data_IF_117614229944
#
_entry.id   IF_117614229944
#
_cell.length_a   1.000
_cell.length_b   1.000
_cell.length_c   1.000
_cell.angle_alpha   90.00
_cell.angle_beta   90.00
_cell.angle_gamma   90.00
#
_symmetry.space_group_name_H-M   'P 1'
#
loop_
_entity.id
_entity.type
_entity.pdbx_description
1 polymer ?
#
# COMPACT_ATOMS: atom_id res chain seq x y z
N UNK A 1 -14.43 -19.85 -14.79
CA UNK A 1 -13.77 -20.95 -13.56
C UNK A 1 -14.93 -20.20 -12.24
N UNK A 2 -15.23 -18.82 -12.17
CA UNK A 2 -16.26 -18.56 -11.09
C UNK A 2 -17.26 -19.53 -11.22
N UNK A 3 -18.12 -19.87 -11.40
CA UNK A 3 -19.19 -20.67 -11.86
C UNK A 3 -19.22 -22.00 -10.81
N UNK A 4 -18.27 -22.60 -11.55
CA UNK A 4 -17.59 -24.10 -11.43
C UNK A 4 -17.21 -24.24 -9.31
N UNK A 5 -16.20 -22.89 -9.51
CA UNK A 5 -15.91 -22.51 -7.60
C UNK A 5 -17.23 -22.38 -6.99
N UNK A 6 -18.42 -21.84 -7.32
CA UNK A 6 -19.49 -21.54 -6.70
C UNK A 6 -20.29 -22.47 -6.32
N UNK A 7 -20.83 -22.75 -7.57
CA UNK A 7 -21.56 -24.11 -7.74
C UNK A 7 -21.09 -25.52 -7.55
N UNK A 8 -20.29 -26.41 -8.11
CA UNK A 8 -19.77 -27.38 -7.91
C UNK A 8 -19.06 -27.56 -6.48
N UNK A 9 -18.24 -26.87 -6.63
CA UNK A 9 -16.76 -26.80 -5.27
C UNK A 9 -17.38 -26.00 -4.26
N UNK A 10 -18.56 -25.75 -3.82
CA UNK A 10 -19.14 -24.83 -2.80
C UNK A 10 -18.59 -24.08 -2.15
N UNK A 11 -17.59 -22.98 -2.82
CA UNK A 11 -17.19 -21.95 -2.66
C UNK A 11 -18.14 -20.98 -2.65
N UNK A 12 -18.15 -19.49 -1.62
CA UNK A 12 -18.37 -18.78 -1.58
C UNK A 12 -17.32 -17.75 -1.88
N UNK A 13 -17.78 -16.86 -3.09
CA UNK A 13 -17.16 -15.58 -3.93
C UNK A 13 -17.34 -14.31 -2.76
N UNK A 14 -16.15 -13.75 -2.77
CA UNK A 14 -16.20 -12.48 -1.55
C UNK A 14 -17.20 -11.64 -2.58
N UNK A 15 -18.03 -10.91 -1.56
CA UNK A 15 -18.20 -9.63 -1.94
C UNK A 15 -17.21 -7.84 -2.22
N UNK A 16 -16.10 -8.27 -1.32
CA UNK A 16 -15.32 -7.16 -1.06
C UNK A 16 -14.11 -7.13 -2.28
N UNK A 17 -14.00 -8.65 -2.65
CA UNK A 17 -13.28 -8.70 -3.56
C UNK A 17 -13.43 -9.80 -4.77
N UNK A 18 -13.59 -9.52 -5.91
CA UNK A 18 -14.47 -10.76 -6.63
C UNK A 18 -13.49 -11.79 -7.39
N UNK A 19 -12.36 -11.68 -6.95
CA UNK A 19 -11.31 -11.99 -7.17
C UNK A 19 -11.03 -12.94 -6.33
N UNK A 20 -11.14 -12.67 -4.92
CA UNK A 20 -11.56 -14.33 -4.10
C UNK A 20 -12.36 -15.08 -3.82
N UNK A 21 -11.95 -16.18 -3.12
CA UNK A 21 -13.05 -17.15 -3.38
C UNK A 21 -12.40 -18.05 -1.66
N UNK A 22 -13.78 -18.40 -0.74
CA UNK A 22 -13.16 -19.35 0.49
C UNK A 22 -14.52 -19.62 0.46
N UNK A 23 -14.30 -21.01 1.30
CA UNK A 23 -14.98 -22.09 2.52
C UNK A 23 -14.36 -22.09 3.73
N UNK A 24 -14.66 -21.71 4.52
CA UNK A 24 -14.59 -21.70 5.83
C UNK A 24 -15.72 -22.18 7.12
N UNK A 25 -15.06 -23.34 7.34
CA UNK A 25 -15.86 -24.38 8.26
C UNK A 25 -15.24 -24.55 9.84
N UNK A 26 -15.62 -24.65 10.44
CA UNK A 26 -15.08 -25.62 12.04
C UNK A 26 -13.74 -26.34 11.42
N UNK A 27 -13.38 -26.91 10.72
CA UNK A 27 -12.79 -27.91 10.55
C UNK A 27 -11.69 -27.49 8.98
N UNK A 28 -12.28 -26.76 8.19
CA UNK A 28 -11.53 -26.01 6.45
C UNK A 28 -11.90 -24.50 6.65
N UNK A 29 -10.58 -24.24 6.35
CA UNK A 29 -9.96 -23.27 6.33
C UNK A 29 -9.59 -22.89 4.80
N UNK A 30 -10.24 -22.85 3.22
CA UNK A 30 -9.61 -22.70 2.10
C UNK A 30 -9.83 -21.18 1.48
N UNK A 31 -8.95 -20.42 1.34
CA UNK A 31 -8.99 -19.41 0.62
C UNK A 31 -8.43 -19.59 -1.13
N UNK A 32 -8.82 -19.17 -2.11
CA UNK A 32 -8.72 -19.06 -3.32
C UNK A 32 -8.46 -17.90 -3.92
N UNK A 33 -7.62 -17.33 -4.41
CA UNK A 33 -7.47 -15.83 -5.20
C UNK A 33 -6.96 -16.18 -6.72
N UNK A 34 -7.64 -16.09 -7.73
CA UNK A 34 -8.00 -16.22 -8.87
C UNK A 34 -7.29 -14.34 -9.53
N UNK A 35 -6.61 -15.36 -10.78
CA UNK A 35 -5.93 -13.65 -11.18
C UNK A 35 -5.74 -14.39 -12.63
N UNK A 36 -6.66 -14.20 -13.47
CA UNK A 36 -6.52 -14.62 -15.45
C UNK A 36 -6.60 -15.87 -15.06
N UNK A 37 -5.30 -16.33 -15.72
CA UNK A 37 -4.75 -17.86 -15.29
C UNK A 37 -4.52 -18.41 -14.51
N UNK A 38 -3.64 -17.55 -13.58
CA UNK A 38 -3.20 -17.86 -12.01
C UNK A 38 -3.83 -17.97 -10.77
N UNK A 39 -3.83 -19.57 -10.22
CA UNK A 39 -4.60 -19.68 -9.34
C UNK A 39 -3.73 -19.96 -7.75
N UNK A 40 -3.88 -18.94 -6.94
CA UNK A 40 -3.26 -19.02 -5.80
C UNK A 40 -4.32 -19.91 -4.32
N UNK A 41 -3.70 -21.26 -3.86
CA UNK A 41 -4.67 -21.37 -2.63
C UNK A 41 -3.84 -21.90 -1.62
N UNK A 42 -4.52 -21.57 -0.13
CA UNK A 42 -4.26 -21.23 1.07
C UNK A 42 -5.37 -22.55 1.45
N UNK A 43 -4.63 -23.50 2.05
CA UNK A 43 -5.45 -24.62 2.95
C UNK A 43 -5.00 -25.05 3.91
N UNK A 44 -5.19 -25.58 5.15
CA UNK A 44 -4.79 -25.81 6.44
C UNK A 44 -4.07 -26.98 6.80
N UNK A 45 -4.37 -28.82 5.65
CA UNK A 45 -3.89 -29.47 5.72
C UNK A 45 -3.03 -29.82 4.19
N UNK A 46 -2.11 -30.74 3.93
CA UNK A 46 -1.51 -31.14 2.60
C UNK A 46 -2.84 -31.67 2.27
N UNK A 47 -3.84 -32.64 2.89
CA UNK A 47 -4.41 -33.75 2.13
C UNK A 47 -5.71 -33.05 1.57
N UNK A 48 -6.09 -32.17 1.60
CA UNK A 48 -7.18 -31.28 1.52
C UNK A 48 -6.51 -30.40 0.14
N UNK A 49 -5.15 -30.23 0.06
CA UNK A 49 -4.44 -29.43 -1.42
C UNK A 49 -4.92 -30.68 -2.39
N UNK A 50 -4.57 -31.92 -2.05
CA UNK A 50 -4.38 -33.36 -2.77
C UNK A 50 -6.22 -33.38 -3.36
N UNK A 51 -7.04 -33.38 -2.57
CA UNK A 51 -8.26 -33.63 -2.22
C UNK A 51 -8.93 -32.20 -3.81
N UNK A 52 -8.57 -30.51 -3.18
CA UNK A 52 -8.74 -30.23 -3.81
C UNK A 52 -8.44 -29.67 -5.51
N UNK A 53 -6.89 -30.29 -5.43
CA UNK A 53 -6.26 -30.36 -7.15
C UNK A 53 -7.48 -31.54 -7.79
N UNK A 54 -7.48 -32.60 -7.24
CA UNK A 54 -8.12 -33.90 -8.39
C UNK A 54 -9.63 -33.30 -8.55
N UNK A 55 -10.80 -32.68 -7.42
CA UNK A 55 -11.49 -31.76 -7.72
C UNK A 55 -11.69 -30.84 -9.05
N UNK A 56 -10.65 -29.86 -9.00
CA UNK A 56 -10.44 -29.02 -10.11
C UNK A 56 -10.18 -29.69 -11.19
N UNK A 57 -9.60 -30.58 -11.32
CA UNK A 57 -9.33 -31.47 -12.28
C UNK A 57 -9.77 -32.13 -13.63
N UNK A 58 -11.08 -31.83 -12.85
CA UNK A 58 -12.44 -32.45 -13.44
C UNK A 58 -13.15 -31.74 -14.23
N UNK A 59 -12.66 -30.26 -14.04
CA UNK A 59 -13.19 -29.25 -14.73
C UNK A 59 -12.56 -28.72 -15.62
N UNK A 60 -10.79 -28.30 -15.16
CA UNK A 60 -10.30 -27.50 -16.05
C UNK A 60 -8.42 -28.76 -16.30
N UNK A 61 -7.83 -28.38 -17.20
CA UNK A 61 -6.78 -29.16 -17.16
C UNK A 61 -5.33 -27.75 -16.56
N UNK A 62 -5.57 -28.50 -15.50
CA UNK A 62 -4.36 -27.43 -14.49
C UNK A 62 -2.96 -27.58 -14.11
N UNK A 63 -2.06 -27.18 -14.67
CA UNK A 63 -0.56 -27.28 -14.14
C UNK A 63 -0.78 -26.92 -12.73
N UNK A 64 -0.10 -28.05 -12.39
CA UNK A 64 0.12 -27.92 -10.81
C UNK A 64 1.74 -27.42 -10.75
N UNK A 65 2.07 -25.97 -9.78
CA UNK A 65 3.80 -25.43 -9.69
C UNK A 65 4.24 -25.72 -8.48
N UNK A 66 3.60 -25.97 -7.67
CA UNK A 66 3.75 -26.63 -5.98
C UNK A 66 3.60 -25.48 -5.29
N UNK A 67 4.04 -25.78 -4.27
CA UNK A 67 4.20 -24.72 -3.22
C UNK A 67 4.67 -23.37 -3.72
N UNK A 68 4.00 -21.99 -3.58
CA UNK A 68 3.66 -20.49 -4.14
C UNK A 68 5.41 -20.06 -4.49
N UNK A 69 6.11 -19.88 -4.97
CA UNK A 69 7.39 -19.57 -4.85
C UNK A 69 7.10 -17.90 -5.25
N UNK A 70 6.35 -17.73 -6.67
CA UNK A 70 6.22 -16.86 -7.27
C UNK A 70 4.60 -16.36 -7.92
N UNK A 71 4.43 -15.48 -7.42
CA UNK A 71 2.82 -15.21 -8.21
C UNK A 71 2.71 -13.67 -8.91
N UNK A 72 2.02 -13.60 -9.80
CA UNK A 72 1.42 -12.03 -10.54
C UNK A 72 3.15 -11.54 -10.29
N UNK A 73 3.92 -12.00 -11.20
CA UNK A 73 5.85 -11.28 -11.22
C UNK A 73 6.48 -11.12 -9.90
N UNK A 74 5.59 -11.39 -8.63
CA UNK A 74 6.91 -11.27 -7.46
C UNK A 74 7.02 -12.42 -6.57
N UNK A 75 8.30 -12.39 -6.55
CA UNK A 75 8.98 -13.45 -5.07
C UNK A 75 8.14 -13.58 -4.06
N UNK A 76 7.89 -14.95 -3.41
CA UNK A 76 7.07 -15.46 -2.30
C UNK A 76 8.34 -16.39 -1.71
N UNK A 77 8.63 -15.98 -0.64
CA UNK A 77 9.14 -17.02 0.30
C UNK A 77 8.56 -17.15 1.78
N UNK A 78 8.61 -18.39 2.25
CA UNK A 78 7.97 -19.07 3.32
C UNK A 78 8.62 -19.37 3.75
N UNK A 79 8.91 -19.08 5.07
CA UNK A 79 9.73 -20.17 6.48
C UNK A 79 8.77 -20.38 7.66
N UNK A 80 8.60 -21.84 7.14
CA UNK A 80 7.68 -22.55 8.27
C UNK A 80 7.84 -21.79 9.92
N UNK A 81 9.23 -22.40 9.86
CA UNK A 81 9.82 -22.58 11.24
C UNK A 81 10.10 -21.01 11.73
N UNK A 82 9.92 -19.98 11.38
CA UNK A 82 10.01 -18.24 11.63
C UNK A 82 8.71 -18.33 11.23
N UNK A 83 7.60 -18.78 11.14
CA UNK A 83 6.21 -18.44 10.82
C UNK A 83 5.66 -17.44 10.17
N UNK A 84 6.78 -17.14 8.92
CA UNK A 84 6.82 -15.81 8.09
C UNK A 84 6.65 -16.15 6.89
N UNK A 85 5.97 -14.89 5.95
CA UNK A 85 5.82 -15.14 4.70
C UNK A 85 6.37 -13.81 4.18
N UNK A 86 7.48 -13.99 3.17
CA UNK A 86 7.86 -12.70 2.59
C UNK A 86 7.38 -12.12 1.09
N UNK A 87 7.48 -11.12 0.21
CA UNK A 87 7.48 -10.82 -0.91
C UNK A 87 8.42 -9.86 -1.31
N UNK A 88 9.00 -10.04 -2.47
CA UNK A 88 9.64 -9.38 -2.86
C UNK A 88 9.97 -9.02 -4.56
N UNK A 89 10.08 -8.26 -5.31
CA UNK A 89 10.16 -8.08 -6.66
C UNK A 89 11.69 -7.64 -7.35
N UNK A 90 12.82 -8.07 -6.87
CA UNK A 90 14.10 -7.98 -6.98
C UNK A 90 14.13 -8.28 -8.82
N UNK A 91 13.36 -9.07 -9.55
CA UNK A 91 13.99 -9.67 -10.75
C UNK A 91 13.10 -8.63 -11.33
N UNK A 92 11.71 -7.77 -11.10
CA UNK A 92 11.27 -6.83 -11.93
C UNK A 92 11.99 -5.81 -12.12
N UNK A 93 12.85 -4.75 -10.14
CA UNK A 93 13.11 -3.80 -10.19
C UNK A 93 14.81 -3.77 -11.21
N UNK A 94 15.19 -5.22 -11.17
CA UNK A 94 16.80 -4.91 -11.38
C UNK A 94 16.25 -4.77 -13.25
N UNK A 95 15.39 -5.40 -13.90
CA UNK A 95 15.18 -5.69 -15.47
C UNK A 95 14.78 -3.96 -15.24
N UNK A 96 14.25 -3.25 -14.60
CA UNK A 96 13.54 -1.86 -14.69
C UNK A 96 14.67 -0.80 -14.75
N UNK A 97 15.64 -1.57 -13.75
CA UNK A 97 16.78 -0.74 -13.72
C UNK A 97 18.08 -0.40 -14.84
N UNK A 98 17.96 -1.95 -15.60
CA UNK A 98 18.15 -2.33 -16.78
C UNK A 98 18.04 -1.10 -17.71
N UNK A 99 16.60 -1.30 -18.18
CA UNK A 99 15.75 -0.06 -19.07
C UNK A 99 16.19 0.83 -19.18
N UNK A 100 16.25 1.71 -18.08
CA UNK A 100 16.86 2.50 -18.08
C UNK A 100 18.10 3.04 -17.93
N UNK A 101 18.55 2.13 -17.68
CA UNK A 101 20.12 2.11 -18.00
C UNK A 101 20.85 3.00 -16.72
N UNK A 102 20.41 2.50 -15.82
CA UNK A 102 20.92 3.10 -14.32
C UNK A 102 21.90 2.10 -13.56
N UNK A 103 22.13 1.18 -14.22
CA UNK A 103 22.69 -0.44 -13.44
C UNK A 103 24.08 0.26 -12.72
N UNK A 104 24.82 0.79 -12.98
CA UNK A 104 26.48 1.39 -12.53
C UNK A 104 26.37 2.94 -11.88
N UNK A 105 24.97 3.07 -11.40
CA UNK A 105 24.63 4.45 -10.93
C UNK A 105 24.71 3.81 -9.43
N UNK A 106 25.75 4.93 -8.30
CA UNK A 106 25.92 5.43 -7.04
C UNK A 106 24.71 4.46 -6.37
N UNK A 107 24.60 4.00 -5.19
CA UNK A 107 23.58 3.77 -5.13
C UNK A 107 23.03 4.44 -4.13
N UNK A 108 21.55 5.03 -3.41
CA UNK A 108 21.11 6.20 -2.85
C UNK A 108 20.41 5.64 -1.40
N UNK A 109 20.16 6.46 -0.67
CA UNK A 109 19.33 5.75 0.99
C UNK A 109 18.35 5.96 0.50
N UNK A 110 17.71 7.49 0.21
CA UNK A 110 16.41 7.84 -0.06
C UNK A 110 15.71 8.48 -1.39
N UNK A 111 14.65 7.89 -1.41
CA UNK A 111 14.50 8.08 -2.79
C UNK A 111 14.23 9.14 -3.34
N UNK A 112 13.76 10.45 -2.50
CA UNK A 112 13.98 12.21 -2.49
C UNK A 112 14.87 12.32 -1.46
N UNK A 113 15.68 14.01 -1.94
CA UNK A 113 16.11 14.71 -1.02
C UNK A 113 15.53 15.80 -0.14
N UNK A 114 15.74 15.62 1.18
CA UNK A 114 14.91 16.66 2.16
C UNK A 114 15.07 17.84 1.29
N UNK A 115 13.90 18.74 1.54
CA UNK A 115 13.73 19.94 0.53
C UNK A 115 13.50 19.84 -0.73
N UNK A 116 13.65 18.94 -1.72
CA UNK A 116 13.08 19.02 -2.75
C UNK A 116 12.06 19.25 -3.07
N UNK A 117 11.14 20.66 -3.48
CA UNK A 117 10.10 20.97 -3.78
C UNK A 117 9.94 21.27 -5.49
N UNK A 118 8.80 20.56 -6.05
CA UNK A 118 8.19 20.82 -7.35
C UNK A 118 7.01 21.69 -7.36
N UNK A 119 7.36 22.82 -8.30
CA UNK A 119 6.15 23.22 -8.83
C UNK A 119 5.93 23.46 -10.38
N UNK A 120 4.88 24.23 -10.97
CA UNK A 120 4.95 24.65 -12.44
C UNK A 120 5.39 25.20 -13.24
N UNK A 121 6.53 25.87 -12.23
CA UNK A 121 7.77 26.75 -12.80
C UNK A 121 8.91 25.62 -13.41
N UNK A 122 8.91 24.38 -12.93
CA UNK A 122 9.63 23.28 -13.14
C UNK A 122 9.39 22.26 -14.47
N UNK A 123 8.56 23.13 -14.70
CA UNK A 123 7.81 21.81 -16.46
C UNK A 123 8.33 23.05 -17.04
N UNK A 124 8.43 22.21 -18.45
CA UNK A 124 8.91 22.95 -19.77
C UNK A 124 8.28 24.38 -20.29
N UNK A 125 8.17 25.67 -20.25
CA UNK A 125 7.46 26.44 -21.17
C UNK A 125 7.88 27.00 -22.23
N UNK A 126 9.01 26.33 -22.94
CA UNK A 126 9.45 27.13 -24.05
C UNK A 126 9.69 25.90 -24.88
N UNK A 127 9.34 26.20 -26.47
CA UNK A 127 9.26 25.18 -27.53
C UNK A 127 10.45 24.14 -27.32
N UNK A 128 11.71 24.66 -26.94
CA UNK A 128 13.18 23.98 -26.54
C UNK A 128 13.13 23.34 -25.77
N UNK A 129 12.49 23.23 -24.52
CA UNK A 129 12.48 22.86 -23.27
C UNK A 129 11.31 21.74 -23.67
N UNK A 130 9.97 21.74 -23.81
CA UNK A 130 9.36 20.64 -24.35
C UNK A 130 9.83 19.81 -25.63
N UNK A 131 10.74 20.23 -26.45
CA UNK A 131 11.32 19.43 -27.72
C UNK A 131 12.97 18.55 -26.97
N UNK A 132 13.41 19.48 -26.22
CA UNK A 132 13.97 18.61 -25.07
C UNK A 132 13.28 17.34 -24.11
N UNK A 133 12.38 17.75 -23.88
CA UNK A 133 11.20 16.62 -22.82
C UNK A 133 10.93 15.30 -23.98
N UNK A 134 11.25 15.50 -25.22
CA UNK A 134 9.75 14.77 -26.20
C UNK A 134 10.52 13.47 -25.83
N UNK A 135 12.10 13.24 -25.68
CA UNK A 135 12.73 11.91 -25.96
C UNK A 135 12.72 11.34 -24.76
N UNK A 136 12.49 12.00 -23.42
CA UNK A 136 12.28 11.08 -22.61
C UNK A 136 11.44 10.38 -21.78
N UNK A 137 11.34 9.30 -21.48
CA UNK A 137 10.57 8.01 -21.14
C UNK A 137 9.71 8.34 -19.86
N UNK A 138 9.38 9.57 -19.15
CA UNK A 138 8.77 9.96 -18.33
C UNK A 138 8.02 9.10 -18.19
N UNK A 139 6.48 9.27 -18.23
CA UNK A 139 5.00 8.24 -18.25
C UNK A 139 5.39 6.69 -18.15
N UNK A 140 6.35 6.17 -19.10
CA UNK A 140 7.03 4.92 -19.04
C UNK A 140 7.32 4.43 -17.74
N UNK A 141 8.81 5.38 -17.54
CA UNK A 141 9.41 5.48 -15.98
C UNK A 141 8.40 5.34 -14.77
N UNK A 142 7.70 6.30 -14.49
CA UNK A 142 6.63 6.24 -13.74
C UNK A 142 5.82 5.25 -13.52
N UNK A 143 5.04 4.54 -14.42
CA UNK A 143 4.77 3.82 -14.61
C UNK A 143 5.22 2.16 -14.10
N UNK A 144 6.74 2.06 -14.68
CA UNK A 144 7.35 1.27 -14.14
C UNK A 144 7.48 1.05 -12.72
N UNK A 145 8.15 2.19 -11.96
CA UNK A 145 8.25 2.87 -10.70
C UNK A 145 6.85 2.28 -9.87
N UNK A 146 5.41 2.40 -10.33
CA UNK A 146 4.51 2.54 -9.62
C UNK A 146 4.24 1.30 -9.25
N UNK A 147 3.91 -0.15 -9.89
CA UNK A 147 4.18 -1.36 -9.85
C UNK A 147 4.94 -1.91 -8.37
N UNK A 148 6.34 -1.94 -7.86
CA UNK A 148 7.12 -1.97 -7.18
C UNK A 148 6.71 -1.49 -5.49
N UNK A 149 6.10 -0.12 -5.89
CA UNK A 149 5.87 0.73 -5.14
C UNK A 149 4.08 0.45 -4.35
N UNK A 150 3.46 -0.49 -5.47
CA UNK A 150 2.18 -0.56 -4.74
C UNK A 150 1.82 -1.88 -3.82
N UNK A 151 3.23 -2.93 -4.51
CA UNK A 151 3.33 -4.48 -4.50
C UNK A 151 3.88 -4.33 -3.28
N UNK A 152 5.34 -4.32 -3.01
CA UNK A 152 6.48 -4.70 -2.05
C UNK A 152 7.48 -3.34 -1.21
N UNK A 153 7.55 -2.13 -2.44
CA UNK A 153 8.33 -1.23 -1.90
C UNK A 153 7.62 0.44 -1.85
N UNK A 154 6.66 -0.08 -0.18
CA UNK A 154 5.67 1.14 0.17
C UNK A 154 6.75 2.45 0.70
N UNK A 155 7.94 2.53 1.06
CA UNK A 155 8.80 3.82 1.67
C UNK A 155 8.89 4.75 0.20
N UNK A 156 8.68 4.28 -0.95
CA UNK A 156 8.65 5.51 -2.21
C UNK A 156 7.79 5.41 -2.57
N UNK A 157 6.84 5.57 -1.90
CA UNK A 157 5.09 6.14 -2.30
C UNK A 157 4.99 7.61 -2.45
N UNK A 158 5.23 8.03 -1.40
CA UNK A 158 5.60 9.44 -1.38
C UNK A 158 6.53 10.24 -2.55
N UNK A 159 7.34 9.65 -2.75
CA UNK A 159 7.91 9.87 -4.27
C UNK A 159 7.40 10.07 -5.59
N UNK A 160 6.90 8.51 -5.35
CA UNK A 160 6.37 8.38 -6.98
C UNK A 160 5.26 9.29 -7.32
N UNK A 161 4.22 8.98 -5.81
CA UNK A 161 2.52 9.57 -6.10
C UNK A 161 3.21 11.64 -6.53
N UNK A 162 4.50 12.30 -5.47
CA UNK A 162 5.13 13.45 -5.94
C UNK A 162 5.33 13.71 -7.44
N UNK A 163 6.27 12.71 -7.81
CA UNK A 163 6.61 12.91 -9.36
C UNK A 163 5.27 12.47 -10.59
N UNK A 164 4.28 11.70 -9.75
CA UNK A 164 3.43 11.64 -10.85
C UNK A 164 2.16 12.50 -11.40
N UNK A 165 2.27 14.20 -10.69
CA UNK A 165 1.71 14.84 -10.74
C UNK A 165 2.16 15.58 -11.92
N UNK A 166 3.33 15.40 -12.45
CA UNK A 166 4.17 16.18 -13.55
C UNK A 166 3.61 14.94 -14.99
N UNK A 167 3.15 14.12 -14.74
CA UNK A 167 3.04 12.93 -15.99
C UNK A 167 2.50 13.94 -16.96
N UNK A 168 2.04 14.57 -17.37
CA UNK A 168 1.70 15.46 -18.80
C UNK A 168 2.63 16.21 -19.18
N UNK A 169 3.59 17.23 -18.20
CA UNK A 169 4.39 18.44 -18.23
C UNK A 169 5.44 18.19 -18.09
N UNK A 170 6.46 17.02 -17.85
CA UNK A 170 7.24 16.59 -16.81
C UNK A 170 8.95 17.80 -17.28
N UNK A 171 9.70 18.17 -16.74
CA UNK A 171 10.63 19.15 -17.04
C UNK A 171 11.46 18.46 -16.55
N UNK A 172 13.00 18.58 -16.82
CA UNK A 172 14.30 18.20 -16.23
C UNK A 172 14.94 17.76 -14.61
N UNK A 173 14.38 18.70 -13.93
CA UNK A 173 14.09 18.22 -12.57
C UNK A 173 13.50 17.11 -12.11
N UNK A 174 12.49 16.79 -13.20
CA UNK A 174 11.44 15.63 -12.34
C UNK A 174 11.85 14.26 -12.91
N UNK A 175 12.45 14.78 -13.97
CA UNK A 175 13.37 13.47 -14.47
C UNK A 175 14.32 12.79 -13.49
N UNK A 176 15.35 13.79 -12.88
CA UNK A 176 16.65 13.79 -12.48
C UNK A 176 16.31 12.92 -10.90
N UNK A 177 15.09 13.66 -10.52
CA UNK A 177 14.32 12.84 -9.25
C UNK A 177 13.98 11.25 -9.70
N UNK A 178 12.95 11.02 -10.75
CA UNK A 178 12.49 10.22 -10.87
C UNK A 178 13.60 9.19 -11.46
N UNK A 179 14.78 9.26 -12.02
CA UNK A 179 16.22 8.37 -11.64
C UNK A 179 16.50 8.38 -10.63
N UNK A 180 16.59 9.22 -9.89
CA UNK A 180 17.08 8.67 -8.15
C UNK A 180 16.22 7.95 -7.83
N UNK A 181 14.16 8.00 -7.79
CA UNK A 181 13.73 6.92 -7.25
C UNK A 181 14.57 5.33 -7.79
N UNK A 182 14.29 5.31 -9.04
CA UNK A 182 14.96 4.22 -9.69
C UNK A 182 16.21 3.42 -9.27
N UNK A 183 17.02 4.31 -8.87
CA UNK A 183 18.18 4.01 -8.10
C UNK A 183 17.91 3.17 -6.78
N UNK A 184 16.74 3.98 -5.84
CA UNK A 184 17.04 3.77 -4.74
C UNK A 184 16.10 2.51 -4.64
N UNK A 185 15.14 2.24 -5.48
CA UNK A 185 14.30 0.99 -6.00
C UNK A 185 15.21 -0.12 -5.76
N UNK A 186 16.57 0.47 -6.80
CA UNK A 186 17.51 -0.88 -7.71
C UNK A 186 18.81 -0.98 -6.46
N UNK A 187 18.75 0.15 -5.38
CA UNK A 187 19.53 -0.39 -4.05
C UNK A 187 18.85 -0.74 -2.74
N UNK A 188 17.46 -0.95 -2.97
CA UNK A 188 16.83 -1.51 -1.97
C UNK A 188 16.27 -2.55 -2.72
N UNK A 189 16.08 -3.15 -3.93
CA UNK A 189 15.59 -4.35 -4.58
C UNK A 189 15.48 -5.78 -3.57
N UNK A 190 16.70 -6.10 -2.68
CA UNK A 190 16.86 -7.42 -1.82
C UNK A 190 16.04 -6.98 -0.63
N UNK A 191 15.52 -6.31 -0.38
CA UNK A 191 14.81 -5.90 0.65
C UNK A 191 13.42 -7.11 0.58
N UNK A 192 12.79 -7.45 1.55
CA UNK A 192 11.31 -8.06 1.42
C UNK A 192 10.36 -7.38 2.45
N UNK A 193 9.36 -7.47 1.50
CA UNK A 193 8.21 -7.28 2.65
C UNK A 193 7.80 -8.34 3.50
N UNK A 194 7.93 -8.37 5.23
CA UNK A 194 7.70 -9.59 5.69
C UNK A 194 6.72 -9.42 6.36
N UNK A 195 5.83 -10.58 6.73
CA UNK A 195 4.30 -10.72 7.33
C UNK A 195 4.89 -11.84 8.00
N UNK A 196 4.57 -11.78 9.78
CA UNK A 196 4.97 -12.77 10.87
C UNK A 196 3.89 -13.23 11.66
N UNK A 197 3.39 -14.18 11.86
CA UNK A 197 2.38 -14.93 12.50
C UNK A 197 2.17 -14.91 14.17
N UNK A 198 3.77 -14.58 14.34
CA UNK A 198 3.99 -14.25 15.76
C UNK A 198 3.65 -12.88 16.23
N UNK A 199 3.58 -11.82 15.23
CA UNK A 199 3.18 -10.53 15.85
C UNK A 199 1.72 -10.67 15.71
N UNK A 200 1.17 -9.37 16.31
CA UNK A 200 -0.17 -8.92 16.30
C UNK A 200 -1.12 -9.41 14.69
N UNK A 201 -2.01 -9.97 14.69
CA UNK A 201 -2.97 -10.66 13.28
C UNK A 201 -4.03 -9.36 13.55
N UNK A 202 -4.56 -8.55 14.38
CA UNK A 202 -5.72 -7.70 14.37
C UNK A 202 -4.72 -6.82 13.38
N UNK A 203 -5.50 -6.32 12.20
CA UNK A 203 -5.26 -5.34 11.59
C UNK A 203 -4.96 -4.23 12.00
N UNK A 204 -3.83 -2.45 11.90
CA UNK A 204 -4.18 -1.72 12.20
C UNK A 204 -3.32 -0.86 11.10
N UNK A 205 -4.07 0.45 11.66
CA UNK A 205 -4.08 1.92 10.92
C UNK A 205 -3.33 2.74 11.36
N UNK A 206 -2.53 3.43 10.72
CA UNK A 206 -2.18 5.08 10.76
C UNK A 206 -1.90 5.71 9.79
N UNK A 207 -2.20 7.39 10.03
CA UNK A 207 -2.71 8.11 9.04
C UNK A 207 -2.05 9.42 9.68
N UNK A 208 -1.47 10.23 8.63
CA UNK A 208 -0.74 11.65 9.08
C UNK A 208 -1.08 12.34 7.25
N UNK A 209 -0.76 13.70 8.09
CA UNK A 209 -0.98 14.80 6.58
C UNK A 209 -0.18 15.49 6.58
N UNK A 210 0.33 15.99 5.26
CA UNK A 210 1.25 16.69 5.21
C UNK A 210 0.44 18.50 5.35
N UNK A 211 0.15 19.46 5.78
CA UNK A 211 -0.75 20.38 5.39
C UNK A 211 0.17 21.87 5.05
N UNK A 212 -0.20 21.64 3.50
CA UNK A 212 0.42 22.64 2.80
C UNK A 212 1.64 22.66 2.66
N UNK A 213 2.67 21.66 2.70
CA UNK A 213 4.07 21.91 2.59
C UNK A 213 4.02 21.79 1.22
N UNK A 214 3.12 21.87 0.45
CA UNK A 214 3.14 21.68 -1.61
C UNK A 214 3.72 23.37 -1.77
N UNK A 215 4.11 24.05 -2.28
CA UNK A 215 4.00 25.02 -3.34
C UNK A 215 2.63 25.55 -3.54
N UNK A 216 2.11 24.84 -4.39
CA UNK A 216 0.11 25.03 -4.26
C UNK A 216 -0.51 24.45 -3.13
N UNK A 217 -0.15 24.67 -2.10
CA UNK A 217 -0.91 24.68 -0.60
C UNK A 217 -1.94 23.45 -0.51
N UNK A 218 -1.67 22.73 -1.30
CA UNK A 218 -2.46 21.45 -0.97
C UNK A 218 -1.74 20.30 0.00
N UNK A 219 -2.29 19.69 0.57
CA UNK A 219 -2.15 19.08 1.62
C UNK A 219 -1.78 17.80 1.00
N UNK A 220 -0.87 16.52 1.60
CA UNK A 220 -0.83 15.52 1.23
C UNK A 220 -0.95 14.61 2.25
N UNK A 221 -2.35 13.54 1.96
CA UNK A 221 -2.48 12.28 3.22
C UNK A 221 -2.46 11.11 2.86
N UNK A 222 -1.86 10.66 3.85
CA UNK A 222 -0.92 9.34 3.82
C UNK A 222 -1.30 8.48 4.65
N UNK A 223 -1.69 7.39 4.49
CA UNK A 223 -1.83 5.87 5.37
C UNK A 223 -0.87 4.53 5.13
N UNK A 224 -1.19 3.94 6.01
CA UNK A 224 -0.75 2.70 6.30
C UNK A 224 -1.07 1.46 6.99
N UNK A 225 -1.86 0.33 6.05
CA UNK A 225 -2.53 -0.27 7.04
C UNK A 225 -1.38 -1.55 7.45
N UNK A 226 -1.22 -2.10 8.77
CA UNK A 226 -0.19 -3.81 9.09
C UNK A 226 -1.49 -4.58 9.66
N UNK A 227 -0.32 -5.95 9.53
CA UNK A 227 -0.65 -6.93 9.95
C UNK A 227 0.09 -8.04 10.11
N UNK A 228 0.29 -8.62 11.04
CA UNK A 228 1.26 -9.35 11.26
C UNK A 228 2.90 -8.71 10.96
N UNK A 229 2.59 -7.75 11.76
CA UNK A 229 3.91 -6.89 11.68
C UNK A 229 4.00 -5.91 10.06
N UNK A 230 3.89 -6.90 9.07
CA UNK A 230 3.52 -6.25 7.80
C UNK A 230 3.19 -4.84 7.04
N UNK A 231 3.43 -3.82 6.36
CA UNK A 231 2.47 -3.04 5.72
C UNK A 231 1.55 -4.30 4.71
N UNK A 232 0.12 -4.30 4.42
CA UNK A 232 -0.91 -4.79 4.29
C UNK A 232 -1.81 -3.67 2.48
N UNK A 233 -1.70 -2.64 3.38
CA UNK A 233 -2.14 -1.38 2.70
C UNK A 233 -1.57 0.09 2.82
N UNK A 234 -1.85 0.84 1.85
CA UNK A 234 -1.34 1.97 2.19
C UNK A 234 -1.19 2.88 0.43
N UNK A 235 -0.82 4.16 1.00
CA UNK A 235 -1.65 5.35 0.38
C UNK A 235 -0.84 6.67 0.73
N UNK A 236 -0.07 7.20 -0.61
CA UNK A 236 0.12 8.67 -0.68
C UNK A 236 -0.16 9.59 -1.63
N UNK A 237 -1.07 10.56 -1.35
CA UNK A 237 -2.08 11.25 -2.10
C UNK A 237 -2.17 12.72 -1.76
N UNK A 238 -2.46 13.53 -2.77
CA UNK A 238 -2.09 14.87 -2.50
C UNK A 238 -3.83 15.34 -2.47
N UNK A 239 -4.15 16.05 -1.91
CA UNK A 239 -5.33 16.44 -1.75
C UNK A 239 -5.85 17.31 -2.91
N UNK A 240 -7.70 16.79 -3.15
CA UNK A 240 -7.84 17.68 -4.51
C UNK A 240 -8.21 18.95 -4.00
N UNK A 241 -8.75 19.47 -2.75
CA UNK A 241 -9.32 20.76 -2.35
C UNK A 241 -7.81 21.05 -1.41
N UNK A 242 -7.77 22.48 -1.58
CA UNK A 242 -6.74 22.82 -0.39
C UNK A 242 -7.62 23.44 0.67
N UNK A 243 -7.03 22.59 2.17
CA UNK A 243 -7.72 22.60 3.23
C UNK A 243 -7.35 23.92 3.55
N UNK A 244 -8.41 24.89 4.53
CA UNK A 244 -8.24 26.09 4.87
C UNK A 244 -7.72 25.63 6.84
N UNK A 245 -7.72 24.83 6.88
CA UNK A 245 -7.19 24.59 8.44
C UNK A 245 -6.13 22.97 8.13
N UNK A 246 -4.71 22.84 9.46
CA UNK A 246 -4.97 21.69 9.63
C UNK A 246 -5.66 20.68 10.11
N UNK A 247 -6.47 20.65 10.24
CA UNK A 247 -7.70 20.00 11.06
C UNK A 247 -8.66 19.45 10.24
N UNK A 248 -8.90 20.37 9.24
CA UNK A 248 -9.26 20.28 7.99
C UNK A 248 -8.70 18.97 6.69
N UNK A 249 -7.48 18.96 6.94
CA UNK A 249 -6.47 18.33 6.38
C UNK A 249 -6.33 16.94 6.72
N UNK A 250 -6.57 17.13 7.94
CA UNK A 250 -6.20 15.72 9.05
C UNK A 250 -7.76 14.98 8.42
N UNK A 251 -9.14 15.75 9.11
CA UNK A 251 -10.65 15.06 8.50
C UNK A 251 -10.58 14.25 7.23
N UNK A 252 -9.88 14.94 6.26
CA UNK A 252 -9.37 14.51 4.63
C UNK A 252 -9.25 13.24 4.92
N UNK A 253 -7.68 13.29 5.34
CA UNK A 253 -7.17 12.18 5.82
C UNK A 253 -7.14 10.85 6.53
N UNK A 254 -8.04 11.37 7.36
CA UNK A 254 -8.54 10.07 7.98
C UNK A 254 -9.87 9.63 7.66
N UNK A 255 -10.91 10.51 6.55
CA UNK A 255 -11.89 9.78 5.69
C UNK A 255 -11.21 8.92 4.81
N UNK A 256 -10.29 9.29 4.09
CA UNK A 256 -9.56 8.24 3.50
C UNK A 256 -8.78 7.37 3.77
N UNK A 257 -8.26 7.27 5.11
CA UNK A 257 -7.80 5.95 5.83
C UNK A 257 -9.07 5.12 6.36
N UNK A 258 -10.19 5.82 6.78
CA UNK A 258 -11.29 4.86 7.40
C UNK A 258 -12.32 4.17 6.43
N UNK A 259 -11.85 4.75 4.97
CA UNK A 259 -12.95 4.39 3.94
C UNK A 259 -12.06 2.87 3.35
N UNK A 260 -10.65 2.63 4.17
CA UNK A 260 -9.67 1.27 3.67
C UNK A 260 -9.97 0.88 4.94
N UNK A 261 -9.89 1.12 5.90
CA UNK A 261 -10.26 0.68 7.60
C UNK A 261 -11.40 -0.70 7.24
N UNK A 262 -12.48 0.08 6.35
CA UNK A 262 -13.97 -0.24 6.50
C UNK A 262 -13.94 -1.46 5.42
N UNK A 263 -12.87 -1.12 4.45
CA UNK A 263 -12.87 -2.26 3.04
C UNK A 263 -11.99 -3.88 3.80
N UNK A 264 -11.16 -2.77 4.83
CA UNK A 264 -10.35 -4.42 4.74
C UNK A 264 -11.06 -4.80 5.99
N UNK A 265 -11.69 -4.03 7.06
CA UNK A 265 -12.65 -4.53 7.90
C UNK A 265 -13.54 -5.99 7.21
N UNK A 266 -14.63 -5.13 6.19
CA UNK A 266 -15.33 -6.09 6.06
C UNK A 266 -14.58 -7.43 4.98
N UNK A 267 -13.81 -7.13 4.40
CA UNK A 267 -12.76 -8.47 3.48
C UNK A 267 -12.22 -9.56 5.04
N UNK A 268 -11.88 -8.83 5.95
CA UNK A 268 -11.30 -9.62 7.25
C UNK A 268 -12.18 -10.80 7.61
N UNK A 269 -13.52 -9.77 8.22
CA UNK A 269 -14.64 -10.24 8.53
C UNK A 269 -15.30 -11.57 7.33
N UNK A 270 -15.51 -11.80 6.17
CA UNK A 270 -15.52 -12.77 5.43
C UNK A 270 -14.95 -13.55 5.14
N UNK A 271 -13.05 -13.31 5.10
CA UNK A 271 -12.38 -14.25 5.79
C UNK A 271 -12.33 -14.64 6.70
N UNK A 272 -13.45 -14.38 7.99
CA UNK A 272 -13.41 -14.99 9.08
C UNK A 272 -11.95 -15.21 9.96
N UNK A 273 -11.25 -14.18 9.28
CA UNK A 273 -9.66 -13.81 10.02
C UNK A 273 -9.60 -13.10 11.34
N UNK A 274 -10.52 -12.15 11.90
CA UNK A 274 -10.58 -11.85 12.61
C UNK A 274 -11.63 -11.20 13.55
N UNK A 275 -11.34 -11.38 14.82
CA UNK A 275 -12.77 -11.39 15.79
C UNK A 275 -13.70 -10.07 15.15
N UNK A 276 -15.29 -9.84 15.79
CA UNK A 276 -15.42 -8.38 15.78
C UNK A 276 -14.95 -7.17 15.94
N UNK A 277 -14.29 -6.66 16.65
CA UNK A 277 -13.01 -6.16 17.21
C UNK A 277 -13.10 -5.30 16.18
N UNK A 278 -13.17 -3.23 16.30
CA UNK A 278 -13.19 -2.68 15.76
C UNK A 278 -11.68 -2.21 15.14
N UNK A 279 -11.20 -2.29 14.05
CA UNK A 279 -10.08 -1.40 12.96
C UNK A 279 -9.41 -0.71 13.79
N UNK A 280 -8.59 -0.64 14.68
CA UNK A 280 -7.17 0.66 14.73
C UNK A 280 -6.99 1.71 14.31
N UNK A 281 -7.01 2.84 14.18
CA UNK A 281 -6.47 3.78 13.06
C UNK A 281 -5.99 4.73 14.12
N UNK A 282 -5.13 4.74 13.96
CA UNK A 282 -3.68 5.60 14.95
C UNK A 282 -3.37 7.35 14.12
N UNK A 283 -3.69 8.05 14.82
CA UNK A 283 -3.61 9.10 13.97
C UNK A 283 -2.72 10.60 15.00
N UNK A 284 -1.72 11.10 14.82
CA UNK A 284 -1.44 12.13 15.44
C UNK A 284 -1.80 13.48 15.99
N UNK A 285 -2.98 13.66 15.77
CA UNK A 285 -3.69 14.90 15.66
C UNK A 285 -4.74 14.71 17.22
N UNK A 286 -4.59 15.13 18.65
CA UNK A 286 -4.97 14.94 19.44
C UNK A 286 -6.43 16.18 19.68
N UNK A 287 -6.64 16.96 18.30
CA UNK A 287 -7.95 17.66 18.43
C UNK A 287 -8.53 16.94 17.32
N UNK A 288 -8.33 15.89 16.56
CA UNK A 288 -9.20 15.46 15.64
C UNK A 288 -10.03 13.95 15.92
N UNK A 289 -9.62 13.39 17.27
CA UNK A 289 -10.27 12.67 17.87
C UNK A 289 -11.02 12.79 18.90
N UNK A 290 -11.37 13.98 19.67
CA UNK A 290 -12.76 14.11 20.01
C UNK A 290 -13.87 14.39 19.31
N UNK A 291 -13.21 15.08 17.85
CA UNK A 291 -14.32 15.76 16.88
C UNK A 291 -14.84 14.14 15.94
N UNK A 292 -14.28 13.22 16.17
CA UNK A 292 -14.47 11.86 15.80
C UNK A 292 -15.14 11.15 16.72
N UNK A 293 -15.72 11.34 17.94
CA UNK A 293 -16.76 11.26 18.80
C UNK A 293 -17.93 12.15 19.51
N UNK A 294 -17.36 13.54 18.86
CA UNK A 294 -18.26 14.46 20.10
C UNK A 294 -19.67 15.48 18.82
N UNK A 295 -20.81 14.75 19.59
CA UNK A 295 -21.97 15.28 18.48
C UNK A 295 -22.34 16.86 18.09
N UNK A 296 -21.45 18.04 19.31
CA UNK A 296 -21.06 19.23 18.40
C UNK A 296 -20.98 19.46 17.41
N UNK A 297 -22.12 19.98 16.35
CA UNK A 297 -22.40 20.98 15.59
C UNK A 297 -21.09 22.19 15.31
N UNK A 298 -20.12 22.68 14.70
CA UNK A 298 -19.53 23.78 14.10
C UNK A 298 -19.95 23.90 12.62
N UNK A 299 -20.95 25.19 12.80
CA UNK A 299 -22.00 25.67 11.54
C UNK A 299 -21.09 26.35 10.35
N UNK A 300 -19.91 26.10 10.54
CA UNK A 300 -19.18 26.98 8.85
C UNK A 300 -18.72 26.23 8.23
N UNK A 301 -18.92 24.56 7.94
CA UNK A 301 -18.19 24.16 6.93
C UNK A 301 -19.22 22.79 6.24
N UNK A 302 -20.47 23.13 5.72
CA UNK A 302 -21.10 22.15 4.96
C UNK A 302 -19.83 20.67 4.13
N UNK A 303 -18.85 20.90 3.48
CA UNK A 303 -18.23 20.35 2.95
C UNK A 303 -17.40 19.52 3.87
N UNK A 304 -17.22 19.92 4.75
CA UNK A 304 -16.36 19.27 6.06
C UNK A 304 -17.12 18.22 6.46
N UNK A 305 -18.85 18.81 6.53
CA UNK A 305 -19.26 17.51 7.35
C UNK A 305 -19.45 16.62 6.59
N UNK A 306 -19.34 16.11 5.83
CA UNK A 306 -19.23 15.01 5.05
C UNK A 306 -18.45 13.89 5.28
N UNK A 307 -17.11 14.63 5.77
CA UNK A 307 -15.99 13.72 5.92
C UNK A 307 -16.05 13.40 6.98
N UNK A 308 -16.82 14.22 8.43
CA UNK A 308 -16.94 14.33 9.82
C UNK A 308 -18.04 13.03 9.81
N UNK A 309 -19.25 13.07 9.22
CA UNK A 309 -20.31 12.16 9.34
C UNK A 309 -19.73 10.73 9.09
N UNK A 310 -18.72 10.37 7.94
CA UNK A 310 -18.38 9.12 7.73
C UNK A 310 -17.59 8.77 8.84
N UNK A 311 -16.86 9.68 9.32
CA UNK A 311 -15.18 9.05 10.60
C UNK A 311 -16.41 8.57 11.79
N UNK A 312 -17.60 9.51 11.94
CA UNK A 312 -18.30 9.26 12.64
C UNK A 312 -18.96 7.67 12.72
N UNK A 313 -19.63 7.80 11.61
CA UNK A 313 -20.81 6.33 11.71
C UNK A 313 -19.59 5.44 11.58
N UNK A 314 -18.40 5.40 10.95
CA UNK A 314 -17.38 4.16 11.11
C UNK A 314 -17.18 3.78 12.55
N UNK A 315 -17.00 4.58 13.38
CA UNK A 315 -16.80 4.43 14.67
C UNK A 315 -18.15 4.33 16.02
N UNK A 316 -19.09 4.80 15.23
CA UNK A 316 -20.04 4.73 16.17
C UNK A 316 -21.03 3.28 15.98
N UNK A 317 -20.89 2.68 14.81
CA UNK A 317 -20.69 1.71 14.15
C UNK A 317 -19.93 0.39 14.60
N UNK A 318 -18.42 0.74 14.91
CA UNK A 318 -18.21 -0.36 16.05
C UNK A 318 -17.01 -0.52 14.92
N UNK A 319 -16.97 -0.30 13.74
CA UNK A 319 -16.14 -0.78 12.81
C UNK A 319 -14.57 -0.01 12.87
N UNK A 320 -14.29 0.73 13.24
CA UNK A 320 -13.12 1.92 13.45
C UNK A 320 -13.13 2.33 14.60
N UNK A 321 -12.07 2.52 15.74
CA UNK A 321 -11.57 2.89 16.79
C UNK A 321 -10.38 3.92 16.60
N UNK A 322 -10.47 5.10 16.76
CA UNK A 322 -9.86 6.16 16.45
C UNK A 322 -8.70 6.83 17.65
N UNK A 323 -7.84 5.99 17.55
CA UNK A 323 -6.61 6.67 18.93
C UNK A 323 -5.58 7.34 18.45
N UNK A 324 -4.49 8.34 19.51
CA UNK A 324 -3.69 9.01 19.59
C UNK A 324 -2.13 8.42 19.84
N UNK A 325 -1.66 8.70 18.63
CA UNK A 325 0.04 8.40 18.96
C UNK A 325 0.94 9.26 18.41
N UNK A 326 2.49 9.56 19.11
CA UNK A 326 3.23 10.85 19.16
C UNK A 326 3.39 10.76 17.60
N UNK A 327 3.24 11.88 17.23
CA UNK A 327 3.85 12.36 15.54
C UNK A 327 5.16 11.46 15.37
N UNK A 328 6.31 11.96 16.09
CA UNK A 328 7.25 10.57 16.10
C UNK A 328 7.81 8.98 16.05
N UNK A 329 6.73 8.51 16.38
CA UNK A 329 6.39 7.10 16.34
C UNK A 329 4.95 6.96 15.21
N UNK A 330 4.26 7.85 14.60
CA UNK A 330 3.33 7.43 13.59
C UNK A 330 3.99 7.09 11.93
N UNK A 331 3.82 5.81 11.52
CA UNK A 331 4.57 5.22 10.32
C UNK A 331 4.35 5.82 9.24
N UNK A 332 3.14 6.36 8.97
CA UNK A 332 2.49 7.12 7.65
C UNK A 332 3.39 8.38 7.80
N UNK A 333 4.26 8.83 8.63
CA UNK A 333 5.20 9.79 8.90
C UNK A 333 5.68 9.84 6.94
N UNK A 334 6.20 9.05 6.91
CA UNK A 334 7.00 8.37 5.62
C UNK A 334 5.76 8.48 4.35
N UNK A 335 5.07 8.28 3.93
CA UNK A 335 3.48 8.55 3.18
C UNK A 335 4.03 10.23 2.86
N UNK A 336 4.07 11.28 4.04
CA UNK A 336 3.45 12.78 3.65
C UNK A 336 4.73 13.84 3.64
N UNK A 337 5.43 13.30 4.13
CA UNK A 337 6.79 14.36 3.87
C UNK A 337 8.18 13.49 3.38
N UNK A 338 8.96 14.33 3.27
CA UNK A 338 10.47 14.25 3.02
C UNK A 338 11.06 14.36 4.72
N UNK A 339 11.82 12.78 4.57
CA UNK A 339 12.34 12.77 6.11
C UNK A 339 13.70 12.63 5.82
N UNK A 340 14.86 13.21 6.57
CA UNK A 340 16.13 12.74 6.99
C UNK A 340 16.30 11.30 6.89
N UNK A 341 17.80 10.95 6.36
CA UNK A 341 18.16 9.50 5.91
C UNK A 341 17.85 8.65 7.85
N UNK A 342 18.15 9.13 8.62
CA UNK A 342 18.05 8.37 9.90
C UNK A 342 16.64 8.08 9.93
N UNK A 343 15.64 8.90 10.19
CA UNK A 343 14.26 8.79 10.34
C UNK A 343 13.69 7.91 9.11
N UNK A 344 13.90 7.91 7.82
CA UNK A 344 13.43 7.44 6.91
C UNK A 344 13.59 5.81 6.88
N UNK A 345 15.40 5.45 7.22
CA UNK A 345 15.33 4.34 7.56
C UNK A 345 14.59 3.53 8.74
N UNK A 346 14.45 3.95 9.68
CA UNK A 346 13.52 3.70 10.93
C UNK A 346 12.29 3.32 10.69
N UNK A 347 11.50 4.26 9.82
CA UNK A 347 10.40 4.12 9.44
C UNK A 347 10.30 3.13 8.29
N UNK A 348 10.87 2.82 7.64
CA UNK A 348 11.19 1.89 6.26
C UNK A 348 11.17 0.09 7.00
N UNK A 349 12.51 0.51 8.09
CA UNK A 349 12.02 -0.75 9.07
C UNK A 349 11.12 -1.29 9.48
N UNK A 350 10.09 -0.33 10.20
CA UNK A 350 8.90 -0.09 11.06
C UNK A 350 7.46 -0.64 9.86
N UNK A 351 7.85 -0.69 8.26
CA UNK A 351 7.01 -0.98 7.61
C UNK A 351 7.49 -2.64 7.34
N UNK A 352 8.35 -3.52 8.18
CA UNK A 352 8.97 -4.45 7.58
C UNK A 352 9.86 -4.36 6.15
N UNK A 353 10.67 -3.70 5.99
CA UNK A 353 11.07 -3.54 4.51
C UNK A 353 12.64 -4.32 5.54
N UNK A 354 13.23 -5.37 4.97
CA UNK A 354 14.28 -6.22 5.87
C UNK A 354 14.98 -7.27 4.91
N UNK A 355 15.93 -7.17 4.82
CA UNK A 355 17.04 -8.33 4.66
C UNK A 355 16.21 -9.94 4.61
N UNK A 356 16.09 -10.79 4.23
CA UNK A 356 16.03 -12.11 4.49
C UNK A 356 17.19 -13.29 4.03
N UNK A 357 17.76 -13.92 5.15
CA UNK A 357 18.78 -14.87 4.59
C UNK A 357 17.58 -15.82 4.01
N UNK A 358 17.80 -15.70 2.53
CA UNK A 358 17.06 -17.07 1.98
C UNK A 358 18.91 -18.12 2.07
N UNK A 359 18.15 -19.50 2.84
CA UNK A 359 18.96 -20.59 3.08
C UNK A 359 18.66 -20.99 1.72
N UNK A 360 19.89 -21.15 0.87
CA UNK A 360 19.83 -21.32 -0.41
C UNK A 360 19.63 -23.40 -0.69
#
# INVERSE_FOLDING_TARGET
MSWVLVKDLGFTRSTVDHSVFFRCSSNEHTIIVVATDDMAVTLKRAEDITRFKADIQRYWEITNNGPIRWFLGFQISRNHTAQTISINQSAYIQVMVNKFRLTNSAPVATPMVTGTTFSTSNSPSTPMQVAHMRGIPYAEAISSVLWPVVVSQPDAAFAVSTLSQFIQNPGPAHWEVLKRVIIFLGSMKDLWLTFSRRSKLAAEGFCDVDWGGQKHRHSISGYSFHMGAGAISWSSKKQHVVALSSNEAEYITQTHAAKEALWLHSFLQELRSTPDDPLILNCDNQRAIPLAKDNKFHTRTKHIDVHYHFIREAVEDGKVMVQYILTGDNISNIFTKLLAKAKFRELAELLRLHMIMCKV
#
